data_IF_029938109713
#
_entry.id   IF_029938109713
#
_cell.length_a   1.000
_cell.length_b   1.000
_cell.length_c   1.000
_cell.angle_alpha   90.00
_cell.angle_beta   90.00
_cell.angle_gamma   90.00
#
_symmetry.space_group_name_H-M   'P 1'
#
loop_
_entity.id
_entity.type
_entity.pdbx_description
1 polymer ?
#
# COMPACT_ATOMS: atom_id res chain seq x y z
N UNK A 1 11.88 8.53 30.74
CA UNK A 1 12.02 7.16 30.05
C UNK A 1 11.26 6.96 28.61
N UNK A 2 11.91 6.67 27.48
CA UNK A 2 11.25 6.82 26.21
C UNK A 2 10.73 5.40 26.11
N UNK A 3 9.39 5.89 26.33
CA UNK A 3 8.67 4.43 25.76
C UNK A 3 8.96 4.58 24.11
N UNK A 4 9.64 3.45 23.70
CA UNK A 4 9.57 2.96 22.09
C UNK A 4 8.48 2.78 21.80
N UNK A 5 7.53 3.23 20.89
CA UNK A 5 6.43 3.03 20.11
C UNK A 5 6.87 2.30 19.66
N UNK A 6 6.16 1.13 19.40
CA UNK A 6 6.10 0.13 18.60
C UNK A 6 5.59 -0.03 17.11
N UNK A 7 5.90 -0.03 16.47
CA UNK A 7 5.33 0.13 14.94
C UNK A 7 5.12 -0.83 14.09
N UNK A 8 3.84 -1.60 13.66
CA UNK A 8 4.18 -2.74 13.42
C UNK A 8 3.05 -2.72 12.09
N UNK A 9 4.66 -3.17 10.83
CA UNK A 9 3.47 -3.23 9.24
C UNK A 9 3.08 -4.59 9.17
N UNK A 10 1.85 -5.12 9.18
CA UNK A 10 1.30 -6.12 8.46
C UNK A 10 0.81 -6.13 6.68
N UNK A 11 1.41 -7.33 5.94
CA UNK A 11 0.79 -7.65 4.92
C UNK A 11 -0.60 -8.21 5.28
N UNK A 12 -1.36 -7.56 4.71
CA UNK A 12 -2.78 -8.17 4.92
C UNK A 12 -3.37 -8.84 3.36
N UNK A 13 -2.53 -8.00 2.19
CA UNK A 13 -2.91 -8.96 0.97
C UNK A 13 -1.18 -8.26 0.15
N UNK A 14 -0.67 -9.60 -0.39
CA UNK A 14 0.70 -9.00 -0.80
C UNK A 14 1.25 -9.63 -2.04
N UNK A 15 -0.73 -9.99 -2.93
CA UNK A 15 -0.79 -10.87 -3.90
C UNK A 15 -0.93 -9.67 -5.17
N UNK A 16 -0.52 -9.63 -6.08
CA UNK A 16 -1.07 -8.74 -7.43
C UNK A 16 -2.42 -9.23 -7.60
N UNK A 17 -2.76 -8.10 -9.04
CA UNK A 17 -4.30 -8.01 -9.24
C UNK A 17 -4.77 -9.10 -9.76
N UNK A 18 -4.13 -10.63 -9.97
CA UNK A 18 -4.59 -11.81 -10.14
C UNK A 18 -5.19 -12.45 -8.92
N UNK A 19 -4.63 -12.60 -8.15
CA UNK A 19 -4.45 -13.39 -6.91
C UNK A 19 -3.98 -14.48 -6.72
N UNK A 20 -2.68 -14.10 -7.74
CA UNK A 20 -1.29 -15.30 -7.73
C UNK A 20 -1.38 -16.40 -7.05
N UNK A 21 -1.04 -17.33 -6.33
CA UNK A 21 -0.47 -18.19 -5.31
C UNK A 21 -1.76 -17.83 -4.30
N UNK A 22 -2.91 -17.64 -4.59
CA UNK A 22 -4.31 -17.57 -3.39
C UNK A 22 -3.86 -16.33 -2.81
N UNK A 23 -3.46 -15.20 -2.97
CA UNK A 23 -2.71 -14.42 -2.52
C UNK A 23 -4.50 -13.03 -2.66
N UNK A 24 -4.47 -12.58 -1.47
CA UNK A 24 -5.39 -10.86 -1.73
C UNK A 24 -4.51 -9.72 -2.17
N UNK A 25 -5.00 -8.87 -2.74
CA UNK A 25 -4.72 -7.87 -4.05
C UNK A 25 -3.96 -6.98 -2.42
N UNK A 26 -3.14 -6.21 -3.05
CA UNK A 26 -2.35 -5.42 -2.27
C UNK A 26 -3.39 -4.81 -1.37
N UNK A 27 -2.38 -4.63 0.58
CA UNK A 27 -3.44 -3.81 1.34
C UNK A 27 -2.14 -4.58 2.24
N UNK A 28 -1.13 -3.12 2.48
CA UNK A 28 -0.33 -3.29 3.63
C UNK A 28 -0.94 -2.23 4.92
N UNK A 29 -0.54 -2.99 6.04
CA UNK A 29 -1.65 -1.56 7.10
C UNK A 29 0.02 -1.81 7.77
N UNK A 30 0.12 -0.22 8.59
CA UNK A 30 0.88 0.19 9.09
C UNK A 30 -0.02 0.74 10.70
N UNK A 31 0.42 -0.54 11.75
CA UNK A 31 -0.14 0.14 12.87
C UNK A 31 0.66 0.46 13.49
N UNK A 32 0.29 2.22 14.36
CA UNK A 32 0.60 2.61 15.19
C UNK A 32 -0.05 3.09 16.77
N UNK A 33 0.97 3.99 17.32
CA UNK A 33 0.09 3.92 18.60
C UNK A 33 -1.44 4.82 18.97
N UNK A 34 -1.77 5.76 17.81
CA UNK A 34 -3.08 6.15 17.39
C UNK A 34 -3.95 5.56 16.78
N UNK A 35 -3.59 4.12 15.87
CA UNK A 35 -4.38 3.49 14.79
C UNK A 35 -3.74 2.85 13.75
N UNK A 36 -4.26 3.08 12.92
CA UNK A 36 -3.92 2.32 11.60
C UNK A 36 -3.46 3.09 10.30
N UNK A 37 -2.57 2.63 9.54
CA UNK A 37 -2.87 3.39 7.95
C UNK A 37 -2.60 2.18 6.97
N UNK A 38 -3.45 2.35 6.21
CA UNK A 38 -3.09 1.40 5.14
C UNK A 38 -2.40 1.95 3.87
N UNK A 39 -1.06 1.22 3.44
CA UNK A 39 -0.75 1.66 1.81
C UNK A 39 -1.72 0.57 0.95
N UNK A 40 -2.38 1.08 0.16
CA UNK A 40 -3.32 0.71 -0.89
C UNK A 40 -4.68 -0.19 -0.19
N UNK A 41 -5.56 -0.18 -0.40
CA UNK A 41 -6.77 -1.03 -0.52
C UNK A 41 -7.03 -1.76 -1.31
N UNK A 42 -6.93 -2.69 -1.92
CA UNK A 42 -7.17 -3.46 -3.10
C UNK A 42 -8.58 -4.49 -3.10
N UNK A 43 -9.31 -4.90 -4.18
CA UNK A 43 -10.71 -5.20 -4.29
C UNK A 43 -10.80 -6.08 -3.24
N UNK A 44 -10.08 -7.04 -2.32
CA UNK A 44 -10.46 -8.39 -1.50
C UNK A 44 -9.95 -7.90 -0.11
N UNK A 45 -9.53 -6.45 0.13
CA UNK A 45 -8.93 -6.05 1.51
C UNK A 45 -9.70 -6.14 2.50
N UNK A 46 -11.08 -6.21 2.41
CA UNK A 46 -11.73 -6.06 3.65
C UNK A 46 -12.25 -7.30 3.97
N UNK A 47 -11.58 -8.50 2.97
CA UNK A 47 -11.87 -9.82 3.44
C UNK A 47 -10.29 -10.69 4.15
N UNK A 48 -9.45 -9.58 3.29
CA UNK A 48 -7.91 -10.12 4.17
C UNK A 48 -7.70 -9.19 5.40
N UNK A 49 -8.58 -8.62 5.69
CA UNK A 49 -8.47 -7.92 7.12
C UNK A 49 -9.44 -9.24 8.03
N UNK A 50 -10.43 -9.32 7.69
CA UNK A 50 -11.38 -9.90 8.53
C UNK A 50 -10.49 -11.44 8.76
N UNK A 51 -10.15 -12.22 7.76
CA UNK A 51 -9.73 -13.29 7.92
C UNK A 51 -7.90 -13.17 8.60
N UNK A 52 -7.59 -12.19 8.70
CA UNK A 52 -6.36 -11.64 9.58
C UNK A 52 -6.82 -11.39 11.12
N UNK A 53 -8.23 -11.03 11.39
CA UNK A 53 -8.47 -10.86 12.35
C UNK A 53 -8.43 -9.13 12.73
N UNK A 54 -8.12 -8.67 11.84
CA UNK A 54 -7.50 -7.08 11.87
C UNK A 54 -9.35 -6.39 12.03
N UNK A 55 -8.96 -5.43 12.58
CA UNK A 55 -10.47 -4.49 12.99
C UNK A 55 -10.37 -3.45 12.04
N UNK A 56 -11.25 -3.61 10.61
CA UNK A 56 -10.88 -2.28 9.99
C UNK A 56 -11.62 -0.93 10.85
N UNK A 57 -11.98 -0.79 12.50
CA UNK A 57 -12.58 0.38 12.85
C UNK A 57 -11.38 1.26 13.05
N UNK A 58 -9.98 0.51 13.30
CA UNK A 58 -8.81 1.08 13.63
C UNK A 58 -8.29 2.07 12.91
N UNK A 59 -8.49 1.74 11.31
CA UNK A 59 -8.30 2.84 10.23
C UNK A 59 -8.27 3.89 10.19
N UNK A 60 -7.42 5.06 10.18
CA UNK A 60 -8.11 6.81 10.34
C UNK A 60 -7.53 7.13 9.00
N UNK A 61 -6.29 6.38 8.17
CA UNK A 61 -6.15 6.83 6.79
C UNK A 61 -6.10 5.74 5.72
N UNK A 62 -5.86 5.59 4.80
CA UNK A 62 -5.56 4.95 3.06
C UNK A 62 -4.99 5.73 2.43
N UNK A 63 -3.68 5.25 2.16
CA UNK A 63 -2.89 6.60 1.39
C UNK A 63 -2.77 5.14 0.04
N UNK A 64 -2.97 5.55 -1.53
CA UNK A 64 -2.93 4.78 -2.25
C UNK A 64 -1.97 5.31 -3.40
N UNK A 65 -0.98 4.01 -3.72
CA UNK A 65 -0.23 4.50 -4.66
C UNK A 65 -0.63 4.81 -6.38
N UNK A 66 -1.39 4.21 -6.56
CA UNK A 66 -2.34 4.51 -8.05
C UNK A 66 -4.00 3.76 -7.73
N UNK A 67 -4.11 4.06 -8.91
CA UNK A 67 -6.14 3.80 -8.86
C UNK A 67 -5.97 2.71 -9.88
N UNK A 68 -5.37 2.01 -9.54
CA UNK A 68 -5.42 0.42 -10.52
C UNK A 68 -6.49 -0.64 -9.28
N UNK A 69 -7.46 -1.39 -9.74
CA UNK A 69 -8.46 -1.93 -9.33
C UNK A 69 -8.13 -3.39 -7.64
N UNK A 70 -7.17 -3.27 -8.25
CA UNK A 70 -5.95 -4.13 -7.29
C UNK A 70 -5.76 -3.15 -5.83
N UNK A 71 -5.24 -1.69 -6.19
CA UNK A 71 -4.84 -1.17 -5.14
C UNK A 71 -5.78 -0.36 -4.50
N UNK A 72 -7.21 0.06 -5.19
CA UNK A 72 -7.53 1.35 -4.71
C UNK A 72 -9.35 0.30 -4.83
N UNK A 73 -9.69 -0.47 -5.34
CA UNK A 73 -10.96 -1.32 -5.56
C UNK A 73 -11.84 -1.72 -3.75
N UNK A 74 -11.04 -1.89 -3.39
CA UNK A 74 -11.63 -2.23 -1.48
C UNK A 74 -12.10 -1.08 -0.77
N UNK A 75 -11.70 0.50 -1.57
CA UNK A 75 -11.71 1.57 -0.76
C UNK A 75 -13.53 1.51 -0.25
N UNK A 76 -14.61 0.96 -1.47
CA UNK A 76 -16.07 1.38 -1.25
C UNK A 76 -16.49 0.27 -0.40
N UNK A 77 -15.82 -0.91 0.11
CA UNK A 77 -16.17 -1.87 1.12
C UNK A 77 -15.73 -1.45 2.12
N UNK A 78 -14.57 -0.85 2.46
CA UNK A 78 -13.74 0.18 3.77
C UNK A 78 -15.30 1.17 4.45
N UNK A 79 -15.28 1.91 3.23
CA UNK A 79 -16.27 3.37 3.59
C UNK A 79 -17.94 2.47 3.75
N UNK A 80 -18.15 1.65 3.41
CA UNK A 80 -19.60 0.95 4.05
C UNK A 80 -19.73 0.01 4.91
N UNK A 81 -18.66 -0.75 5.27
CA UNK A 81 -18.53 -1.44 6.21
C UNK A 81 -18.52 -0.46 7.44
N UNK A 82 -17.69 0.53 7.44
CA UNK A 82 -17.37 1.59 8.36
C UNK A 82 -19.13 2.39 8.67
N UNK A 83 -19.92 2.59 7.71
CA UNK A 83 -20.93 3.12 8.22
C UNK A 83 -21.82 1.88 9.06
N UNK A 84 -22.13 0.81 8.31
CA UNK A 84 -22.72 -0.33 8.83
C UNK A 84 -22.41 -0.39 10.55
N UNK A 85 -21.06 -0.47 10.38
CA UNK A 85 -20.49 -0.53 11.43
C UNK A 85 -20.36 0.97 12.79
N UNK A 86 -21.45 1.71 12.53
CA UNK A 86 -21.08 3.22 13.47
C UNK A 86 -20.30 4.11 13.36
N UNK A 87 -18.87 3.73 12.84
CA UNK A 87 -18.06 4.03 12.57
C UNK A 87 -18.60 5.98 13.00
N UNK A 88 -17.49 6.77 13.73
CA UNK A 88 -17.65 7.83 14.38
C UNK A 88 -15.99 8.70 14.01
N UNK A 89 -14.86 8.10 14.11
CA UNK A 89 -13.97 8.78 13.71
C UNK A 89 -13.98 8.67 12.51
N UNK A 90 -13.10 10.37 11.91
CA UNK A 90 -12.84 10.80 10.09
C UNK A 90 -11.90 9.37 9.84
N UNK A 91 -12.50 8.83 8.73
CA UNK A 91 -11.70 8.62 7.50
C UNK A 91 -11.50 9.06 6.70
N UNK A 92 -9.71 9.03 6.39
CA UNK A 92 -8.94 9.57 5.08
C UNK A 92 -8.31 8.83 3.95
N UNK A 93 -8.74 9.49 2.94
CA UNK A 93 -8.04 8.73 1.52
C UNK A 93 -7.19 9.47 1.04
N UNK A 94 -5.80 9.26 0.93
CA UNK A 94 -4.90 10.29 0.50
C UNK A 94 -4.59 9.33 -1.00
N UNK A 95 -4.69 9.98 -2.28
CA UNK A 95 -3.89 9.60 -3.20
C UNK A 95 -2.81 10.21 -4.54
N UNK A 96 -3.27 9.63 -5.35
CA UNK A 96 -2.86 10.77 -6.96
C UNK A 96 -3.95 11.31 -7.64
N UNK A 97 -3.52 12.53 -7.83
CA UNK A 97 -4.89 13.71 -8.49
C UNK A 97 -5.47 12.37 -9.23
N UNK A 98 -7.07 13.38 -8.78
CA UNK A 98 -8.04 12.56 -9.55
C UNK A 98 -9.02 11.49 -8.34
N UNK A 99 -8.07 11.17 -7.35
CA UNK A 99 -8.72 10.18 -6.64
C UNK A 99 -9.65 10.25 -5.76
N UNK A 100 -10.58 11.37 -5.86
CA UNK A 100 -11.65 12.04 -5.37
C UNK A 100 -13.00 11.34 -6.50
N UNK A 101 -12.86 11.80 -7.62
CA UNK A 101 -13.44 11.81 -8.49
C UNK A 101 -13.61 9.87 -8.97
N UNK A 102 -12.40 9.12 -8.84
CA UNK A 102 -12.30 8.27 -8.79
C UNK A 102 -12.84 7.00 -7.90
N UNK A 103 -12.72 7.70 -7.08
CA UNK A 103 -13.56 6.79 -5.15
C UNK A 103 -15.06 7.01 -5.85
N UNK A 104 -15.24 8.44 -5.89
CA UNK A 104 -16.91 8.58 -6.21
C UNK A 104 -17.33 7.87 -7.28
N UNK A 105 -16.81 7.64 -8.55
CA UNK A 105 -17.49 6.90 -9.45
C UNK A 105 -17.27 5.30 -9.26
N UNK A 106 -16.26 5.16 -8.69
CA UNK A 106 -16.21 3.77 -7.89
C UNK A 106 -17.44 3.01 -7.07
N UNK A 107 -17.94 3.99 -5.93
CA UNK A 107 -18.56 4.29 -4.70
C UNK A 107 -19.72 3.90 -5.74
N UNK A 108 -20.53 4.74 -6.86
CA UNK A 108 -21.80 5.00 -7.26
C UNK A 108 -21.94 3.76 -8.94
N UNK A 109 -20.82 3.20 -8.83
CA UNK A 109 -21.16 2.35 -9.69
C UNK A 109 -21.37 1.00 -8.90
N UNK A 110 -20.46 0.46 -7.93
CA UNK A 110 -20.83 -0.48 -7.04
C UNK A 110 -22.18 -0.43 -6.58
N UNK A 111 -22.44 0.85 -5.89
CA UNK A 111 -23.65 0.88 -4.78
C UNK A 111 -23.78 2.32 -5.12
N UNK A 112 -25.23 2.36 -5.67
CA UNK A 112 -25.29 3.61 -6.44
C UNK A 112 -26.19 4.24 -5.12
N UNK A 113 -25.82 5.28 -4.80
CA UNK A 113 -26.09 6.48 -3.97
C UNK A 113 -25.58 6.35 -2.81
N UNK A 114 -24.24 5.58 -2.90
CA UNK A 114 -23.41 5.86 -1.69
C UNK A 114 -22.66 6.36 -1.07
N UNK A 115 -22.18 7.02 -2.01
CA UNK A 115 -21.08 8.51 -1.84
C UNK A 115 -22.22 9.59 -1.34
N UNK A 116 -23.78 9.43 -1.86
CA UNK A 116 -24.34 10.47 -0.93
C UNK A 116 -25.00 10.46 0.36
N UNK A 117 -25.07 9.19 0.68
CA UNK A 117 -25.60 8.42 1.57
C UNK A 117 -24.98 9.20 3.31
N UNK A 118 -25.83 9.86 3.76
CA UNK A 118 -25.71 10.51 5.24
C UNK A 118 -24.20 9.49 5.51
N UNK A 119 -23.32 9.63 6.19
CA UNK A 119 -22.30 9.42 7.06
C UNK A 119 -22.33 9.87 8.61
N UNK A 120 -21.90 8.89 9.37
CA UNK A 120 -21.93 9.65 10.98
C UNK A 120 -20.18 9.80 11.14
N UNK A 121 -19.32 9.33 10.32
CA UNK A 121 -17.82 10.37 10.67
C UNK A 121 -17.77 10.99 8.93
N UNK A 122 -16.65 11.60 9.19
CA UNK A 122 -15.82 12.59 8.09
C UNK A 122 -15.34 11.53 7.23
N UNK A 123 -15.28 12.08 6.07
CA UNK A 123 -14.77 11.03 4.67
C UNK A 123 -14.08 12.37 4.20
N UNK A 124 -12.48 11.83 4.31
CA UNK A 124 -12.08 13.26 3.78
C UNK A 124 -10.92 12.62 2.73
N UNK A 125 -10.96 13.15 1.74
CA UNK A 125 -10.00 12.63 0.25
C UNK A 125 -8.93 14.10 0.05
N UNK A 126 -7.66 13.77 -0.04
CA UNK A 126 -6.39 14.86 -0.18
C UNK A 126 -5.78 13.88 -0.96
N UNK A 127 -5.66 14.65 -2.19
CA UNK A 127 -4.76 14.81 -3.55
C UNK A 127 -3.80 14.72 -3.24
N UNK A 128 -2.89 13.86 -4.07
CA UNK A 128 -1.30 14.47 -3.49
C UNK A 128 -0.80 15.55 -4.33
N UNK A 129 0.55 16.32 -3.70
CA UNK A 129 0.97 17.74 -3.95
C UNK A 129 2.64 17.19 -4.78
N UNK A 130 3.43 18.58 -4.71
CA UNK A 130 4.65 17.90 -4.99
C UNK A 130 5.21 18.28 -3.92
N UNK A 131 4.97 18.34 -2.47
CA UNK A 131 5.30 18.20 -1.01
C UNK A 131 4.62 17.48 -0.16
N UNK A 132 5.37 17.20 0.99
CA UNK A 132 5.27 16.45 1.76
C UNK A 132 3.65 16.79 1.95
N UNK A 133 3.01 15.29 2.62
CA UNK A 133 0.97 15.71 3.15
C UNK A 133 1.29 15.37 4.48
N UNK A 134 1.19 15.96 5.24
CA UNK A 134 0.80 15.75 6.56
C UNK A 134 -0.94 15.04 6.66
N UNK A 135 -0.83 13.80 7.09
CA UNK A 135 -2.19 12.83 7.11
C UNK A 135 -2.84 13.22 8.36
N UNK A 136 -2.14 13.39 9.42
CA UNK A 136 -2.76 13.52 11.00
C UNK A 136 -1.70 14.22 11.90
N UNK A 137 -1.64 13.87 12.86
CA UNK A 137 -0.78 13.96 14.01
C UNK A 137 0.78 13.57 13.89
N UNK A 138 1.54 13.45 13.83
CA UNK A 138 2.56 12.66 13.33
C UNK A 138 2.56 11.92 12.12
N UNK A 139 1.94 12.04 11.11
CA UNK A 139 2.05 10.97 10.26
C UNK A 139 2.45 11.97 8.64
N UNK A 140 3.40 11.78 8.45
CA UNK A 140 3.99 12.72 7.50
C UNK A 140 4.19 11.52 5.69
N UNK A 141 3.41 11.44 4.97
CA UNK A 141 3.26 10.94 3.35
C UNK A 141 4.16 11.72 2.54
N UNK A 142 5.29 11.77 2.26
CA UNK A 142 6.11 11.94 0.76
C UNK A 142 6.25 10.70 -0.29
N UNK A 143 5.70 11.51 -1.45
CA UNK A 143 5.39 10.77 -2.53
C UNK A 143 6.42 11.11 -4.22
N UNK A 144 6.68 9.93 -4.89
CA UNK A 144 7.35 10.28 -5.88
C UNK A 144 6.86 9.55 -6.42
N UNK A 145 6.48 10.39 -8.30
CA UNK A 145 6.16 9.51 -9.15
C UNK A 145 6.85 8.37 -9.80
N UNK A 146 6.31 7.46 -10.26
CA UNK A 146 6.82 6.05 -10.78
C UNK A 146 6.44 6.17 -12.35
N UNK A 147 6.98 4.95 -13.00
CA UNK A 147 6.64 4.30 -14.13
C UNK A 147 5.64 3.56 -14.54
N UNK A 148 4.46 3.37 -14.29
CA UNK A 148 3.46 2.96 -14.53
C UNK A 148 2.48 2.66 -15.54
N UNK A 149 1.28 1.96 -16.17
CA UNK A 149 0.14 2.29 -17.11
C UNK A 149 -0.02 3.46 -17.19
N UNK A 150 0.34 4.05 -18.43
CA UNK A 150 -0.58 5.76 -18.40
C UNK A 150 -2.08 5.95 -17.90
N UNK A 151 -2.14 7.09 -17.15
CA UNK A 151 -3.57 7.55 -16.57
C UNK A 151 -3.46 6.79 -15.13
N UNK A 152 -2.96 6.04 -14.97
CA UNK A 152 -3.06 5.45 -13.02
C UNK A 152 -2.58 6.48 -12.23
N UNK A 153 -1.63 7.49 -12.32
CA UNK A 153 -1.09 8.29 -11.81
C UNK A 153 -0.14 8.20 -10.58
N UNK A 154 0.77 6.81 -11.09
CA UNK A 154 1.60 6.08 -10.47
C UNK A 154 2.38 6.76 -9.21
N UNK A 155 2.31 6.57 -7.62
CA UNK A 155 3.49 6.63 -6.84
C UNK A 155 4.08 5.70 -6.23
N UNK A 156 5.40 5.70 -5.57
CA UNK A 156 5.69 5.48 -4.92
C UNK A 156 5.04 6.48 -3.60
N UNK A 157 5.57 5.82 -2.25
CA UNK A 157 5.34 5.99 -1.22
C UNK A 157 6.53 6.45 -0.07
N UNK A 158 6.43 7.02 0.68
CA UNK A 158 7.68 7.00 1.97
C UNK A 158 6.41 7.70 2.90
N UNK A 159 6.59 6.90 4.11
CA UNK A 159 5.69 7.30 5.16
C UNK A 159 6.67 7.30 6.41
N UNK A 160 6.51 8.75 7.08
CA UNK A 160 7.07 8.78 8.01
C UNK A 160 5.97 8.46 9.19
N UNK A 161 6.26 7.84 10.49
CA UNK A 161 5.88 7.61 11.56
C UNK A 161 6.29 7.21 13.00
N UNK A 162 5.73 7.95 13.70
CA UNK A 162 6.64 7.38 15.26
C UNK A 162 7.97 7.51 15.25
N UNK A 163 8.82 8.03 14.60
CA UNK A 163 10.58 8.12 14.03
C UNK A 163 10.66 6.84 13.54
N UNK A 164 9.55 6.12 12.47
CA UNK A 164 10.22 5.30 11.56
C UNK A 164 9.84 5.66 10.06
N UNK A 165 10.68 5.08 9.43
CA UNK A 165 10.33 5.46 7.72
C UNK A 165 9.72 4.30 7.25
N UNK A 166 8.64 4.04 6.63
CA UNK A 166 8.11 2.76 5.66
C UNK A 166 7.88 3.18 4.45
N UNK A 167 9.26 3.07 3.41
CA UNK A 167 8.93 3.13 2.15
C UNK A 167 8.19 1.74 1.34
N UNK A 168 6.88 2.06 0.41
CA UNK A 168 6.33 1.26 -0.46
C UNK A 168 6.29 1.74 -1.88
N UNK A 169 6.51 0.45 -2.91
CA UNK A 169 6.93 0.64 -4.49
C UNK A 169 5.71 1.74 -5.04
N UNK A 170 4.46 1.36 -4.61
CA UNK A 170 3.71 0.91 -5.78
C UNK A 170 3.84 -0.27 -6.83
N UNK A 171 3.21 0.19 -7.82
CA UNK A 171 3.52 -0.83 -9.19
C UNK A 171 4.14 -0.01 -9.89
N UNK A 172 5.38 -0.18 -10.37
CA UNK A 172 6.61 0.25 -11.30
C UNK A 172 7.13 -0.25 -12.10
N UNK A 173 8.02 -0.07 -13.28
CA UNK A 173 8.95 -0.21 -13.85
C UNK A 173 10.55 0.16 -12.75
N UNK A 174 11.79 -0.09 -13.01
CA UNK A 174 13.12 0.48 -12.14
C UNK A 174 13.07 1.74 -12.65
N UNK A 175 13.16 2.75 -11.82
CA UNK A 175 13.07 4.19 -11.61
C UNK A 175 14.24 4.97 -10.53
N UNK A 176 14.75 6.15 -10.62
CA UNK A 176 15.94 6.36 -10.14
C UNK A 176 14.56 7.01 -8.11
N UNK A 177 13.47 7.24 -8.63
CA UNK A 177 12.56 7.65 -7.36
C UNK A 177 12.53 6.77 -6.49
N UNK A 178 12.64 5.36 -6.79
CA UNK A 178 12.88 4.43 -5.98
C UNK A 178 14.13 4.34 -5.24
N UNK A 179 15.61 4.92 -5.40
CA UNK A 179 16.34 4.56 -4.48
C UNK A 179 15.97 6.34 -3.76
N UNK A 180 15.29 7.22 -4.06
CA UNK A 180 14.75 8.33 -3.43
C UNK A 180 13.92 8.12 -1.98
N UNK A 181 12.75 6.99 -2.41
CA UNK A 181 12.16 6.95 -1.62
C UNK A 181 12.55 5.79 -0.62
N UNK A 182 13.35 4.90 -1.21
CA UNK A 182 14.28 3.64 0.02
C UNK A 182 15.62 4.32 0.82
N UNK A 183 15.61 5.46 0.81
CA UNK A 183 17.11 5.76 1.32
C UNK A 183 16.61 6.13 3.06
N UNK A 184 17.56 5.30 4.02
CA UNK A 184 17.21 5.49 5.20
C UNK A 184 15.87 4.91 5.66
N UNK A 185 15.34 4.02 4.33
CA UNK A 185 13.93 3.83 4.72
C UNK A 185 14.21 2.35 6.07
N UNK A 186 13.51 2.23 7.32
CA UNK A 186 13.52 1.24 8.70
C UNK A 186 13.18 -0.23 7.25
N UNK A 187 11.85 0.15 6.81
CA UNK A 187 11.47 -0.96 5.63
C UNK A 187 10.91 -0.63 4.42
N UNK A 188 11.11 -1.41 3.37
CA UNK A 188 11.06 -0.65 1.78
C UNK A 188 10.06 -2.19 1.37
N UNK A 189 8.58 -1.88 1.15
CA UNK A 189 8.07 -3.07 0.76
C UNK A 189 7.91 -2.60 -1.15
N UNK A 190 8.51 -3.25 -1.77
CA UNK A 190 9.01 -3.53 -3.07
C UNK A 190 8.08 -4.09 -4.14
N UNK A 191 7.60 -3.95 -5.01
CA UNK A 191 7.17 -4.90 -5.99
C UNK A 191 7.99 -5.53 -6.64
N UNK A 192 8.25 -6.85 -6.64
CA UNK A 192 8.76 -7.34 -7.88
C UNK A 192 8.00 -9.26 -8.26
N UNK A 193 7.30 -8.04 -9.83
CA UNK A 193 6.41 -9.12 -10.30
C UNK A 193 7.27 -10.40 -10.66
N UNK A 194 7.89 -9.93 -11.77
CA UNK A 194 8.53 -11.41 -12.38
C UNK A 194 10.07 -11.52 -12.07
N UNK A 195 10.14 -12.53 -12.51
CA UNK A 195 11.48 -13.33 -12.05
C UNK A 195 12.89 -12.57 -12.95
N UNK A 196 12.28 -12.64 -14.03
CA UNK A 196 13.43 -12.39 -14.65
C UNK A 196 12.91 -12.12 -16.52
N UNK A 197 11.78 -12.21 -16.50
CA UNK A 197 10.56 -11.43 -17.91
C UNK A 197 10.35 -10.22 -17.46
N UNK A 198 10.98 -9.43 -18.84
CA UNK A 198 10.53 -7.94 -18.81
C UNK A 198 8.87 -7.94 -19.43
N UNK A 199 7.97 -7.21 -17.94
CA UNK A 199 6.87 -7.30 -18.29
C UNK A 199 6.86 -5.42 -18.27
N UNK A 200 6.28 -5.02 -19.24
CA UNK A 200 5.85 -3.50 -18.76
C UNK A 200 5.33 -2.91 -17.88
N UNK A 201 5.81 -1.80 -17.56
CA UNK A 201 4.84 -1.01 -16.39
C UNK A 201 5.39 -1.91 -14.99
N UNK A 202 5.93 -3.22 -15.13
CA UNK A 202 6.44 -3.49 -13.84
C UNK A 202 7.64 -3.91 -13.27
N UNK A 203 8.28 -4.04 -11.88
CA UNK A 203 9.66 -4.59 -12.03
C UNK A 203 9.90 -6.30 -11.83
N UNK A 204 10.86 -6.24 -12.43
CA UNK A 204 11.37 -7.64 -12.64
C UNK A 204 12.12 -7.98 -11.59
N UNK A 205 12.82 -8.95 -10.85
CA UNK A 205 13.51 -9.50 -9.65
C UNK A 205 15.34 -9.05 -10.30
N UNK A 206 15.44 -9.28 -11.45
CA UNK A 206 16.77 -9.06 -12.20
C UNK A 206 16.99 -7.52 -12.41
N UNK A 207 16.43 -7.20 -12.91
CA UNK A 207 16.68 -5.52 -12.87
C UNK A 207 16.48 -5.24 -11.25
N UNK A 208 15.80 -5.36 -10.50
CA UNK A 208 15.59 -5.55 -8.86
C UNK A 208 17.23 -5.59 -7.98
N UNK A 209 17.95 -7.05 -8.51
CA UNK A 209 19.31 -7.39 -8.30
C UNK A 209 20.63 -6.37 -8.67
N UNK A 210 20.25 -6.03 -9.80
CA UNK A 210 21.26 -5.36 -10.66
C UNK A 210 21.49 -3.70 -9.97
N UNK A 211 20.07 -2.98 -9.59
CA UNK A 211 20.22 -1.94 -8.58
C UNK A 211 19.89 -2.41 -6.80
N UNK A 212 20.20 -3.66 -6.85
CA UNK A 212 20.07 -3.65 -5.44
C UNK A 212 20.71 -2.53 -4.09
N UNK A 213 21.88 -2.44 -4.42
CA UNK A 213 23.15 -1.71 -3.92
C UNK A 213 22.60 -0.03 -3.46
N UNK A 214 21.97 0.52 -4.32
CA UNK A 214 21.62 1.72 -4.52
C UNK A 214 20.27 1.70 -3.23
N UNK A 215 19.80 0.65 -3.28
CA UNK A 215 18.52 0.42 -2.49
C UNK A 215 18.82 0.86 -0.60
N UNK A 216 19.32 2.23 -0.10
CA UNK A 216 19.77 2.14 1.35
C UNK A 216 18.39 1.68 2.35
N UNK A 217 18.15 0.85 2.25
CA UNK A 217 16.69 0.22 3.47
C UNK A 217 17.55 -0.55 4.63
N UNK A 218 17.02 -0.40 5.68
CA UNK A 218 17.61 -1.49 6.85
C UNK A 218 16.83 -3.07 6.25
N UNK A 219 15.43 -3.15 5.92
CA UNK A 219 15.11 -4.27 5.38
C UNK A 219 14.35 -4.41 4.23
N UNK A 220 14.41 -5.05 2.89
CA UNK A 220 13.60 -4.93 1.50
C UNK A 220 12.96 -6.50 1.73
N UNK A 221 11.52 -6.16 1.16
CA UNK A 221 10.70 -6.91 1.71
C UNK A 221 9.89 -7.21 -0.24
N UNK A 222 9.61 -7.55 -0.56
CA UNK A 222 9.42 -8.27 -2.21
C UNK A 222 7.68 -8.68 -1.87
N UNK A 223 6.79 -7.68 -2.37
CA UNK A 223 5.43 -8.16 -2.92
C UNK A 223 5.00 -8.26 -4.28
N UNK A 224 3.63 -8.04 -4.72
CA UNK A 224 3.04 -7.87 -5.77
C UNK A 224 3.33 -8.86 -6.52
N UNK A 225 3.98 -10.32 -6.22
CA UNK A 225 4.46 -11.65 -7.14
C UNK A 225 3.42 -12.32 -8.01
N UNK A 226 3.84 -11.95 -9.34
CA UNK A 226 3.01 -12.82 -10.07
C UNK A 226 3.59 -14.51 -9.52
N UNK A 227 2.64 -15.29 -10.62
CA UNK A 227 2.46 -17.06 -10.36
C UNK A 227 4.38 -16.98 -11.06
N UNK A 228 4.58 -16.22 -11.99
CA UNK A 228 6.05 -16.61 -12.07
C UNK A 228 7.23 -16.46 -11.35
N UNK A 229 6.98 -15.16 -10.50
CA UNK A 229 7.74 -15.07 -9.44
C UNK A 229 7.39 -16.17 -8.03
N UNK A 230 6.74 -15.98 -8.08
CA UNK A 230 6.04 -16.99 -7.04
C UNK A 230 6.12 -18.67 -7.00
N UNK A 231 6.72 -19.12 -8.41
CA UNK A 231 6.83 -20.55 -8.72
C UNK A 231 8.67 -20.59 -8.26
N UNK A 232 8.97 -19.99 -8.34
CA UNK A 232 10.78 -19.36 -8.10
C UNK A 232 11.08 -18.90 -6.73
N UNK A 233 10.13 -19.19 -5.63
CA UNK A 233 10.33 -18.41 -4.12
C UNK A 233 11.70 -19.07 -3.60
N UNK A 234 12.68 -20.37 -4.06
CA UNK A 234 13.48 -20.64 -3.41
C UNK A 234 14.51 -19.87 -4.09
N UNK A 235 14.56 -20.20 -5.12
CA UNK A 235 15.40 -19.17 -5.98
C UNK A 235 15.44 -17.69 -5.59
N UNK A 236 14.50 -16.89 -5.32
CA UNK A 236 14.32 -15.66 -4.81
C UNK A 236 14.96 -15.70 -3.23
N UNK A 237 14.41 -16.85 -2.18
CA UNK A 237 15.95 -16.49 -1.03
C UNK A 237 16.93 -16.93 -0.99
N UNK A 238 16.94 -17.61 -2.20
CA UNK A 238 18.45 -17.88 -1.99
C UNK A 238 19.76 -16.75 -2.52
N UNK A 239 18.56 -16.06 -3.45
CA UNK A 239 19.63 -14.64 -3.56
C UNK A 239 19.40 -13.49 -2.80
N UNK A 240 18.77 -14.30 -1.50
CA UNK A 240 19.02 -12.94 -0.32
C UNK A 240 17.75 -12.11 -0.29
N UNK A 241 16.62 -12.09 -1.03
CA UNK A 241 15.35 -11.47 -0.77
C UNK A 241 14.54 -12.07 0.17
N UNK A 242 13.69 -11.68 0.75
CA UNK A 242 12.95 -11.67 1.78
C UNK A 242 11.72 -11.38 0.76
N UNK A 243 10.55 -12.05 0.97
CA UNK A 243 8.83 -11.99 0.46
C UNK A 243 8.20 -11.93 1.50
N UNK A 244 7.30 -10.88 0.88
CA UNK A 244 5.94 -10.87 1.76
C UNK A 244 4.77 -12.50 1.50
N UNK A 245 4.39 -12.27 2.13
CA UNK A 245 2.98 -13.47 2.18
C UNK A 245 1.97 -12.81 3.50
N UNK A 246 0.75 -13.05 2.77
CA UNK A 246 -0.35 -12.98 3.46
C UNK A 246 -0.26 -13.10 4.82
N UNK A 247 -0.69 -11.92 5.71
CA UNK A 247 -0.49 -11.86 7.02
C UNK A 247 1.02 -11.92 8.04
N UNK A 248 1.54 -11.62 6.84
CA UNK A 248 3.21 -11.05 7.65
C UNK A 248 3.45 -10.09 8.40
N UNK A 249 3.42 -10.24 9.73
CA UNK A 249 3.84 -8.84 10.44
C UNK A 249 5.04 -8.57 10.54
N UNK A 250 5.94 -7.09 10.71
CA UNK A 250 7.39 -6.75 10.87
C UNK A 250 6.93 -5.55 12.09
N UNK A 251 8.08 -5.93 13.25
CA UNK A 251 8.13 -5.27 14.30
C UNK A 251 8.83 -4.33 13.71
N UNK A 252 8.77 -2.55 13.92
CA UNK A 252 10.07 -1.70 13.55
C UNK A 252 10.54 -1.30 14.68
#
# INVERSE_FOLDING_TARGET
>A
MYVTRMVTVRFLGSGDAFGSGGRFNTCIAVVHSGGALLLDCGASSLVAMRRAGFDPSTIDVIALSHLHGDHFGGVPFVVLDAQFANRTRPLTIAGPPGTGARVRELMEAMFPGSWASRKRFALDIIEYGATATALDDGLVLVTHPVVHTPGSSPHALRLAVEGRNIAYSGDTEWTDALVAVADGADLFACEAYSFDKRVPYHLDLQSLSAHREQLRCKRLVLTHMSRDMLSRVNEVRAAGFELADDGLAIDL
#
